data_IF_472843610570
#
_entry.id   IF_472843610570
#
_cell.length_a   1.000
_cell.length_b   1.000
_cell.length_c   1.000
_cell.angle_alpha   90.00
_cell.angle_beta   90.00
_cell.angle_gamma   90.00
#
_symmetry.space_group_name_H-M   'P 1'
#
loop_
_entity.id
_entity.type
_entity.pdbx_description
1 polymer ?
#
# COMPACT_ATOMS: atom_id res chain seq x y z
N UNK A 1 -4.31 3.87 0.94
CA UNK A 1 -4.76 2.58 1.86
C UNK A 1 -6.70 2.82 2.21
N UNK A 2 -7.00 1.65 2.55
CA UNK A 2 -8.51 1.73 2.64
C UNK A 2 -9.03 2.93 3.73
N UNK A 3 -8.34 3.27 4.85
CA UNK A 3 -8.34 4.75 5.50
C UNK A 3 -7.94 5.86 5.09
N UNK A 4 -7.87 5.90 3.95
CA UNK A 4 -7.04 7.18 3.08
C UNK A 4 -7.87 7.52 1.55
N UNK A 5 -8.14 6.22 0.60
CA UNK A 5 -8.87 6.41 -0.61
C UNK A 5 -10.39 5.74 -0.26
N UNK A 6 -10.34 5.17 0.93
CA UNK A 6 -11.91 4.45 1.44
C UNK A 6 -12.55 3.42 0.35
N UNK A 7 -11.49 2.93 -0.29
CA UNK A 7 -11.59 1.72 -1.36
C UNK A 7 -10.41 0.76 -0.72
N UNK A 8 -11.09 -0.57 -1.32
CA UNK A 8 -10.05 -1.70 -1.12
C UNK A 8 -9.09 -1.43 -1.39
N UNK A 9 -7.91 -2.04 -0.39
CA UNK A 9 -6.21 -2.20 -1.22
C UNK A 9 -6.26 -2.82 -2.21
N UNK A 10 -5.59 -2.46 -3.19
CA UNK A 10 -5.50 -2.84 -4.57
C UNK A 10 -6.38 -2.53 -5.81
N UNK A 11 -7.54 -1.84 -5.34
CA UNK A 11 -8.65 -1.63 -5.81
C UNK A 11 -8.47 -0.75 -7.40
N UNK A 12 -7.53 -0.13 -7.22
CA UNK A 12 -7.52 1.26 -8.25
C UNK A 12 -6.32 0.15 -8.92
N UNK A 13 -5.49 -0.73 -8.18
CA UNK A 13 -4.25 -1.53 -9.13
C UNK A 13 -5.13 -2.42 -10.21
N UNK A 14 -6.56 -2.59 -9.90
CA UNK A 14 -6.89 -3.11 -10.94
C UNK A 14 -7.83 -3.03 -11.87
N UNK A 15 -8.13 -1.74 -11.85
CA UNK A 15 -8.20 -0.91 -13.07
C UNK A 15 -7.53 -0.81 -14.04
N UNK A 16 -5.91 0.00 -13.90
CA UNK A 16 -4.85 0.57 -13.67
C UNK A 16 -4.28 -1.02 -14.97
N UNK A 17 -4.04 -1.75 -13.60
CA UNK A 17 -3.22 -3.13 -14.51
C UNK A 17 -4.40 -3.93 -15.16
N UNK A 18 -4.42 -4.12 -16.38
CA UNK A 18 -5.31 -5.05 -17.35
C UNK A 18 -4.52 -5.89 -18.31
N UNK A 19 -4.77 -6.72 -18.12
CA UNK A 19 -4.37 -7.97 -19.25
C UNK A 19 -3.95 -6.82 -20.74
N UNK A 20 -3.10 -7.50 -21.23
CA UNK A 20 -3.21 -7.18 -22.84
C UNK A 20 -4.52 -6.99 -23.27
N UNK A 21 -5.19 -7.78 -22.94
CA UNK A 21 -6.63 -7.69 -24.07
C UNK A 21 -7.64 -6.67 -23.06
N UNK A 22 -7.52 -6.01 -22.38
CA UNK A 22 -8.34 -4.80 -21.54
C UNK A 22 -9.14 -5.45 -20.30
N UNK A 23 -8.84 -6.91 -19.83
CA UNK A 23 -9.50 -6.88 -19.03
C UNK A 23 -8.40 -7.23 -17.57
N UNK A 24 -9.65 -7.04 -16.13
CA UNK A 24 -9.24 -6.70 -14.83
C UNK A 24 -8.53 -8.38 -14.98
N UNK A 25 -7.31 -8.33 -14.23
CA UNK A 25 -6.15 -9.34 -13.58
C UNK A 25 -6.74 -10.20 -12.59
N UNK A 26 -6.91 -11.72 -13.13
CA UNK A 26 -7.18 -12.40 -11.85
C UNK A 26 -6.79 -11.89 -10.59
N UNK A 27 -7.26 -12.23 -9.46
CA UNK A 27 -6.80 -11.86 -8.20
C UNK A 27 -5.78 -12.66 -7.95
N UNK A 28 -5.37 -14.11 -8.27
CA UNK A 28 -4.06 -14.74 -7.69
C UNK A 28 -3.08 -14.15 -8.57
N UNK A 29 -2.99 -13.51 -9.97
CA UNK A 29 -2.38 -12.44 -10.77
C UNK A 29 -1.87 -11.41 -9.57
N UNK A 30 -2.59 -10.85 -8.90
CA UNK A 30 -2.37 -9.57 -8.58
C UNK A 30 -2.08 -10.07 -6.95
N UNK A 31 -1.64 -10.84 -6.53
CA UNK A 31 -1.21 -11.03 -5.24
C UNK A 31 0.30 -11.67 -5.66
N UNK A 32 0.10 -12.53 -6.95
CA UNK A 32 1.63 -12.82 -7.18
C UNK A 32 2.53 -11.16 -7.27
N UNK A 33 1.83 -10.47 -8.33
CA UNK A 33 2.56 -9.02 -8.44
C UNK A 33 2.70 -8.01 -6.99
N UNK A 34 1.46 -8.46 -6.45
CA UNK A 34 2.31 -7.56 -4.60
C UNK A 34 3.17 -8.58 -3.86
N UNK A 35 3.21 -10.24 -3.60
CA UNK A 35 4.21 -10.62 -3.61
C UNK A 35 6.05 -10.73 -3.99
N UNK A 36 5.83 -10.14 -5.50
CA UNK A 36 6.83 -10.02 -5.94
C UNK A 36 6.87 -8.20 -6.09
N UNK A 37 6.70 -7.56 -5.47
CA UNK A 37 6.17 -6.33 -5.07
C UNK A 37 6.69 -4.97 -6.12
N UNK A 38 6.12 -5.70 -7.33
CA UNK A 38 5.57 -5.05 -9.33
C UNK A 38 3.88 -4.56 -8.60
N UNK A 39 3.41 -4.55 -7.46
CA UNK A 39 2.54 -3.91 -7.40
C UNK A 39 2.50 -3.62 -5.84
N UNK A 40 1.97 -2.43 -5.31
CA UNK A 40 2.25 -1.55 -4.18
C UNK A 40 0.91 -0.93 -3.53
N UNK A 41 0.44 -0.48 -2.72
CA UNK A 41 -0.87 0.22 -2.37
C UNK A 41 -0.05 1.55 -2.92
N UNK A 42 -1.91 2.36 -2.94
CA UNK A 42 -1.31 3.71 -3.33
C UNK A 42 -1.83 4.50 -2.22
N UNK A 43 -1.25 5.69 -1.86
CA UNK A 43 -1.99 6.70 -0.80
C UNK A 43 -2.84 7.95 -1.93
N UNK A 44 -3.95 8.59 -1.41
CA UNK A 44 -3.92 9.47 -2.12
C UNK A 44 -2.94 10.94 -1.82
N UNK A 45 -3.11 12.04 -2.60
CA UNK A 45 -2.34 13.45 -2.43
C UNK A 45 -2.72 14.00 -1.38
N UNK A 46 -3.99 13.89 -1.02
CA UNK A 46 -4.17 14.57 0.71
C UNK A 46 -3.56 13.88 1.93
N UNK A 47 -2.63 12.73 1.58
CA UNK A 47 -1.98 11.89 2.48
C UNK A 47 -0.72 12.71 3.36
N UNK A 48 -0.51 12.86 4.50
CA UNK A 48 0.21 13.28 5.13
C UNK A 48 1.79 12.55 4.94
N UNK A 49 3.08 12.91 4.20
CA UNK A 49 4.46 12.09 4.10
C UNK A 49 4.55 11.00 5.12
N UNK A 50 4.29 11.64 6.64
CA UNK A 50 4.84 10.55 7.35
C UNK A 50 3.85 9.96 7.44
N UNK A 51 2.76 9.27 7.16
CA UNK A 51 1.86 8.53 6.82
C UNK A 51 1.71 7.72 5.46
N UNK A 52 2.28 7.87 4.67
CA UNK A 52 2.84 7.58 3.14
C UNK A 52 3.88 6.70 3.58
N UNK A 53 5.20 7.21 4.11
CA UNK A 53 6.26 6.65 4.51
C UNK A 53 6.47 5.69 5.37
N UNK A 54 5.25 5.88 6.52
CA UNK A 54 4.97 4.54 7.22
C UNK A 54 4.14 3.50 6.30
N UNK A 55 3.00 3.63 5.88
CA UNK A 55 2.45 3.02 5.29
C UNK A 55 3.34 2.14 4.17
N UNK A 56 4.29 2.68 3.10
CA UNK A 56 5.02 1.99 2.36
C UNK A 56 6.19 0.74 3.39
N UNK A 57 6.59 1.47 4.52
CA UNK A 57 7.57 0.85 5.05
C UNK A 57 6.44 -0.64 5.49
N UNK A 58 5.27 -0.32 6.05
CA UNK A 58 4.47 -1.67 6.47
C UNK A 58 4.43 -2.99 5.81
N UNK A 59 4.14 -2.00 4.54
CA UNK A 59 4.25 -3.05 2.87
C UNK A 59 5.14 -3.21 2.35
N UNK A 60 6.69 -3.13 2.32
CA UNK A 60 7.98 -3.73 1.84
C UNK A 60 7.96 -5.01 2.03
N UNK A 61 8.87 -5.52 0.84
CA UNK A 61 8.96 -6.79 -0.12
C UNK A 61 10.28 -7.14 1.42
N UNK A 62 10.86 -6.56 1.59
CA UNK A 62 12.04 -6.64 2.02
C UNK A 62 11.45 -6.81 3.61
N UNK A 63 11.80 -7.75 4.37
CA UNK A 63 11.30 -7.84 5.75
C UNK A 63 11.78 -7.26 6.50
N UNK A 64 13.16 -6.41 6.68
CA UNK A 64 13.95 -6.09 7.30
C UNK A 64 13.51 -4.18 7.84
N UNK A 65 13.03 -3.83 6.31
CA UNK A 65 12.42 -2.58 6.43
C UNK A 65 10.86 -2.34 7.10
N UNK A 66 10.60 -3.50 7.21
CA UNK A 66 9.15 -3.47 8.29
C UNK A 66 8.91 -3.06 9.31
N UNK A 67 8.50 -2.11 10.10
CA UNK A 67 8.94 -1.61 11.57
C UNK A 67 7.81 -2.68 11.81
N UNK A 68 8.42 -2.95 13.47
CA UNK A 68 7.61 -3.54 14.50
C UNK A 68 6.44 -2.92 14.86
N UNK A 69 5.29 -3.01 15.35
CA UNK A 69 4.25 -2.86 15.82
C UNK A 69 4.68 -1.43 16.76
N UNK A 70 5.66 -1.66 18.04
CA UNK A 70 5.89 -0.78 18.61
C UNK A 70 6.38 0.78 17.57
N UNK A 71 7.25 0.18 16.90
CA UNK A 71 7.51 1.75 15.77
C UNK A 71 6.51 2.08 15.08
N UNK A 72 5.99 1.36 14.73
CA UNK A 72 4.81 2.05 13.30
C UNK A 72 3.80 2.53 14.75
N UNK A 73 3.54 2.33 15.94
CA UNK A 73 2.63 3.23 17.10
C UNK A 73 3.08 4.18 17.23
N UNK A 74 4.71 4.51 17.34
CA UNK A 74 5.28 5.45 17.44
C UNK A 74 5.62 6.72 16.43
N UNK A 75 5.75 6.17 15.38
CA UNK A 75 5.54 6.88 14.32
C UNK A 75 4.20 7.34 13.65
N UNK A 76 3.09 6.88 13.76
CA UNK A 76 1.90 7.02 13.66
C UNK A 76 1.17 8.43 14.89
N UNK A 77 1.70 8.11 16.27
CA UNK A 77 1.41 9.55 17.18
C UNK A 77 2.23 10.40 16.91
N UNK A 78 3.50 10.34 16.77
CA UNK A 78 3.96 11.58 16.12
C UNK A 78 3.71 12.43 15.26
N UNK A 79 3.25 11.67 13.93
CA UNK A 79 2.45 12.28 12.95
C UNK A 79 0.45 12.63 12.92
N UNK A 80 0.85 12.38 14.09
CA UNK A 80 -0.87 13.09 14.45
C UNK A 80 -1.02 13.77 15.22
N UNK A 81 0.40 14.21 16.13
CA UNK A 81 0.45 15.28 16.67
C UNK A 81 1.12 16.40 16.37
N UNK A 82 1.26 16.83 15.22
CA UNK A 82 1.10 17.94 14.55
C UNK A 82 1.03 18.15 13.72
#
# INVERSE_FOLDING_TARGET
>A
MKLDVHTLPYALSKDQNRDSNGKRLPDALVLQKVAMGKLSVDFSEASPQAIVDLGMACVSVDPRIRPTAAEALYKLQVALTE
#
